data_IF_760984071109
#
_entry.id   IF_760984071109
#
_cell.length_a   1.000
_cell.length_b   1.000
_cell.length_c   1.000
_cell.angle_alpha   90.00
_cell.angle_beta   90.00
_cell.angle_gamma   90.00
#
_symmetry.space_group_name_H-M   'P 1'
#
loop_
_entity.id
_entity.type
_entity.pdbx_description
1 polymer ?
#
# COMPACT_ATOMS: atom_id res chain seq x y z
N UNK A 1 18.67 -6.18 15.86
CA UNK A 1 17.94 -6.18 15.44
C UNK A 1 16.83 -5.57 14.85
N UNK A 2 16.44 -5.61 13.60
CA UNK A 2 15.83 -4.55 12.42
C UNK A 2 14.13 -5.02 12.54
N UNK A 3 13.52 -4.17 12.03
CA UNK A 3 11.73 -4.17 11.75
C UNK A 3 11.88 -3.36 9.94
N UNK A 4 11.03 -4.44 9.51
CA UNK A 4 10.51 -3.23 8.25
C UNK A 4 9.12 -2.47 9.05
N UNK A 5 9.05 -1.30 7.85
CA UNK A 5 7.65 0.03 8.63
C UNK A 5 7.04 0.12 6.82
N UNK A 6 6.03 0.39 6.78
CA UNK A 6 5.47 1.07 6.03
C UNK A 6 4.40 2.29 6.75
N UNK A 7 4.21 3.23 6.53
CA UNK A 7 3.24 4.26 7.31
C UNK A 7 2.58 5.00 5.90
N UNK A 8 1.25 5.16 6.20
CA UNK A 8 0.63 6.34 4.90
C UNK A 8 -0.52 6.99 6.45
N UNK A 9 0.09 8.45 6.09
CA UNK A 9 -0.09 9.85 6.74
C UNK A 9 -1.53 10.43 6.02
N UNK A 10 -2.64 10.26 6.07
CA UNK A 10 -3.66 11.17 5.16
C UNK A 10 -3.75 12.89 6.48
N UNK A 11 -3.81 13.29 5.34
CA UNK A 11 -3.80 14.84 5.73
C UNK A 11 -4.89 15.73 4.52
N UNK A 12 -5.31 15.83 4.79
CA UNK A 12 -6.57 16.40 4.12
C UNK A 12 -7.17 15.66 2.65
N UNK A 13 -6.51 15.70 1.54
CA UNK A 13 -6.63 15.07 0.03
C UNK A 13 -5.53 14.35 -0.12
N UNK A 14 -4.42 14.49 0.96
CA UNK A 14 -3.16 13.48 0.42
C UNK A 14 -2.45 12.67 1.45
N UNK A 15 -2.20 11.63 0.89
CA UNK A 15 -1.42 10.42 1.55
C UNK A 15 0.10 10.72 1.49
N UNK A 16 0.53 10.56 2.61
CA UNK A 16 2.15 10.80 2.59
C UNK A 16 2.54 9.31 3.22
N UNK A 17 3.20 8.76 2.03
CA UNK A 17 4.00 7.09 2.24
C UNK A 17 4.83 7.00 2.59
N UNK A 18 5.14 6.45 3.76
CA UNK A 18 7.21 6.31 3.86
C UNK A 18 7.32 4.90 4.51
N UNK A 19 7.98 4.55 4.00
CA UNK A 19 8.31 2.91 4.36
C UNK A 19 10.19 2.58 4.19
N UNK A 20 10.10 1.75 4.74
CA UNK A 20 12.00 1.33 5.23
C UNK A 20 11.78 -0.60 5.26
N UNK A 21 11.56 -1.22 4.21
CA UNK A 21 12.21 -2.55 3.70
C UNK A 21 10.72 -3.06 2.96
N UNK A 22 10.30 -4.02 2.63
CA UNK A 22 9.71 -4.84 1.37
C UNK A 22 7.82 -5.07 2.19
N UNK A 23 7.59 -4.55 3.33
CA UNK A 23 6.11 -4.14 3.28
C UNK A 23 5.40 -3.05 2.61
N UNK A 24 4.39 -3.23 1.99
CA UNK A 24 3.66 -2.18 0.68
C UNK A 24 2.62 -1.51 0.88
N UNK A 25 2.92 -0.67 0.45
CA UNK A 25 1.37 0.31 0.33
C UNK A 25 0.51 0.35 -1.36
N UNK A 26 -0.58 0.01 -1.21
CA UNK A 26 -0.78 -0.22 -2.66
C UNK A 26 -2.06 1.30 -2.83
N UNK A 27 -2.72 1.61 -3.62
CA UNK A 27 -3.62 2.41 -3.95
C UNK A 27 -5.19 1.78 -4.79
N UNK A 28 -6.16 1.11 -4.94
CA UNK A 28 -7.22 0.75 -5.53
C UNK A 28 -8.32 2.39 -5.75
N UNK A 29 -8.97 2.49 -7.19
CA UNK A 29 -9.91 2.89 -7.07
C UNK A 29 -10.24 2.74 -8.26
N UNK A 30 -11.44 2.37 -8.76
CA UNK A 30 -12.25 1.78 -9.91
C UNK A 30 -12.55 2.78 -11.06
N UNK A 31 -12.41 3.58 -10.72
CA UNK A 31 -12.14 5.05 -12.11
C UNK A 31 -10.57 4.90 -12.39
N UNK A 32 -9.83 4.98 -11.24
CA UNK A 32 -8.01 4.63 -11.41
C UNK A 32 -7.61 4.08 -11.80
N UNK A 33 -7.83 2.62 -11.37
CA UNK A 33 -6.72 1.04 -11.11
C UNK A 33 -6.06 1.25 -9.80
N UNK A 34 -5.41 0.41 -9.93
CA UNK A 34 -4.45 -0.35 -9.00
C UNK A 34 -3.01 0.15 -9.26
N UNK A 35 -2.66 0.49 -7.96
CA UNK A 35 -0.90 1.01 -8.10
C UNK A 35 -0.20 1.14 -6.87
N UNK A 36 1.27 0.48 -7.03
CA UNK A 36 1.70 0.37 -5.84
C UNK A 36 2.58 1.58 -5.82
N UNK A 37 2.13 1.83 -4.50
CA UNK A 37 2.78 3.25 -4.23
C UNK A 37 4.33 3.54 -3.41
N UNK A 38 4.40 1.74 -3.00
CA UNK A 38 6.06 1.82 -2.23
C UNK A 38 6.93 0.85 -3.10
N UNK A 39 8.24 0.90 -2.90
CA UNK A 39 8.90 0.36 -4.05
C UNK A 39 9.56 -0.65 -2.60
N UNK A 40 9.90 -1.77 -2.70
CA UNK A 40 10.72 -2.99 -2.22
C UNK A 40 11.93 -2.38 -1.76
N UNK A 41 12.18 -2.48 -0.54
CA UNK A 41 14.06 -2.38 -0.43
C UNK A 41 14.12 -3.88 -0.27
N UNK A 42 14.63 -4.44 -1.11
CA UNK A 42 15.15 -5.94 -1.52
C UNK A 42 16.10 -6.28 -2.70
N UNK A 43 16.71 -7.35 -2.69
CA UNK A 43 17.70 -7.44 -3.37
C UNK A 43 17.65 -7.69 -4.68
N UNK A 44 16.09 -7.97 -4.76
CA UNK A 44 15.23 -8.59 -6.27
C UNK A 44 14.95 -7.39 -6.99
N UNK A 45 14.42 -6.24 -6.39
CA UNK A 45 14.02 -5.03 -6.29
C UNK A 45 15.31 -4.19 -7.13
N UNK A 46 16.21 -4.79 -6.63
CA UNK A 46 17.95 -3.54 -6.82
C UNK A 46 18.29 -4.49 -8.01
N UNK A 47 18.26 -5.94 -8.11
CA UNK A 47 18.62 -5.93 -9.87
C UNK A 47 17.78 -6.18 -10.66
N UNK A 48 16.21 -5.98 -10.61
CA UNK A 48 15.56 -5.23 -11.53
C UNK A 48 15.40 -3.95 -11.75
N UNK A 49 16.39 -2.85 -10.79
CA UNK A 49 16.58 -1.11 -11.16
C UNK A 49 17.76 -1.39 -12.06
N UNK A 50 18.82 -2.37 -11.72
CA UNK A 50 19.94 -2.35 -12.48
C UNK A 50 19.40 -2.98 -13.67
N UNK A 51 18.19 -3.30 -14.55
CA UNK A 51 18.11 -3.92 -15.88
C UNK A 51 18.78 -5.46 -15.49
N UNK A 52 19.28 -5.90 -14.62
CA UNK A 52 19.68 -7.61 -14.32
C UNK A 52 18.67 -8.61 -14.35
N UNK A 53 17.68 -8.18 -14.17
CA UNK A 53 16.42 -8.89 -13.43
C UNK A 53 15.20 -8.68 -14.12
N UNK A 54 14.63 -9.09 -14.91
CA UNK A 54 13.04 -8.84 -15.68
C UNK A 54 12.33 -8.78 -14.28
N UNK A 55 11.24 -7.51 -14.09
CA UNK A 55 10.28 -7.62 -13.23
C UNK A 55 9.31 -8.41 -13.24
N UNK A 56 9.08 -9.58 -13.91
CA UNK A 56 8.07 -10.66 -13.86
C UNK A 56 8.43 -11.65 -13.42
N UNK A 57 9.54 -12.07 -13.44
CA UNK A 57 10.67 -13.23 -12.79
C UNK A 57 10.93 -12.82 -10.86
N UNK A 58 10.98 -11.17 -10.90
CA UNK A 58 11.21 -11.19 -9.39
C UNK A 58 10.49 -11.49 -8.24
N UNK A 59 9.26 -12.13 -8.02
CA UNK A 59 8.09 -13.07 -7.40
C UNK A 59 9.01 -13.79 -7.28
N UNK A 60 9.17 -15.19 -7.98
CA UNK A 60 9.74 -16.41 -7.41
C UNK A 60 11.13 -16.69 -7.86
N UNK A 61 11.68 -15.04 -7.58
CA UNK A 61 13.00 -15.81 -7.34
C UNK A 61 13.75 -15.68 -6.19
N UNK A 62 14.49 -17.26 -5.91
CA UNK A 62 15.24 -17.58 -4.60
C UNK A 62 15.23 -16.81 -3.86
N UNK A 63 15.95 -15.12 -3.93
CA UNK A 63 16.19 -14.37 -3.24
C UNK A 63 15.11 -13.40 -3.38
N UNK A 64 14.12 -13.40 -3.39
CA UNK A 64 12.99 -12.34 -3.43
C UNK A 64 12.83 -11.93 -1.46
N UNK A 65 12.91 -12.97 -0.67
CA UNK A 65 12.75 -12.58 0.87
C UNK A 65 14.06 -12.00 1.42
N UNK A 66 14.96 -11.56 0.22
CA UNK A 66 15.89 -10.65 0.98
C UNK A 66 16.13 -9.19 0.95
N UNK A 67 16.08 -8.84 2.03
CA UNK A 67 15.71 -7.30 2.21
C UNK A 67 16.99 -6.62 2.36
N UNK A 68 17.62 -5.14 1.71
CA UNK A 68 18.31 -4.65 1.88
C UNK A 68 18.34 -3.22 2.78
N UNK A 69 17.50 -2.60 3.34
CA UNK A 69 17.01 -1.93 4.24
C UNK A 69 16.01 -2.21 4.96
N UNK A 70 16.37 -2.03 6.21
CA UNK A 70 15.23 -2.35 7.42
C UNK A 70 15.75 -1.05 8.60
N UNK A 71 14.55 -0.54 9.02
CA UNK A 71 14.49 -0.30 11.05
C UNK A 71 15.56 -0.91 11.72
N UNK A 72 16.70 -0.25 12.73
CA UNK A 72 17.50 -0.67 13.83
C UNK A 72 18.79 -1.19 13.46
N UNK A 73 19.45 -1.13 11.69
CA UNK A 73 20.31 -1.82 11.12
C UNK A 73 21.47 -0.72 11.71
N UNK A 74 22.31 -1.92 12.52
CA UNK A 74 23.57 -0.74 12.73
C UNK A 74 24.47 -0.61 11.59
N UNK A 75 24.29 -1.02 10.50
CA UNK A 75 24.94 -0.36 9.64
C UNK A 75 24.67 1.05 8.55
N UNK A 76 23.70 1.29 9.23
CA UNK A 76 23.25 3.05 8.76
C UNK A 76 22.26 2.63 7.48
N UNK A 77 21.44 1.44 7.29
CA UNK A 77 20.86 0.96 6.11
C UNK A 77 19.38 1.37 6.47
N UNK A 78 18.99 2.00 7.58
CA UNK A 78 17.82 2.85 8.05
C UNK A 78 17.58 3.82 7.36
N UNK A 79 17.56 3.84 5.80
CA UNK A 79 16.55 5.51 5.08
C UNK A 79 15.74 5.13 4.60
N UNK A 80 14.61 5.21 5.31
CA UNK A 80 13.45 5.41 4.64
C UNK A 80 12.88 6.04 3.56
N UNK A 81 12.66 5.42 2.43
CA UNK A 81 12.14 6.10 1.21
C UNK A 81 10.51 6.77 1.58
N UNK A 82 10.26 7.83 0.74
CA UNK A 82 9.14 8.60 1.31
C UNK A 82 8.48 8.92 -0.28
N UNK A 83 6.80 9.23 -0.63
CA UNK A 83 6.35 9.22 -1.65
C UNK A 83 4.60 10.50 -0.91
N UNK A 84 4.41 11.59 -1.93
CA UNK A 84 2.88 11.62 -1.80
C UNK A 84 2.41 11.63 -2.48
N UNK A 85 0.77 10.91 -2.55
CA UNK A 85 -0.23 10.96 -3.63
C UNK A 85 -1.20 11.68 -3.39
N UNK A 86 -2.21 12.37 -4.37
CA UNK A 86 -3.57 12.79 -4.19
C UNK A 86 -4.61 11.90 -4.38
N UNK A 87 -5.05 11.91 -3.19
CA UNK A 87 -6.30 10.73 -2.78
C UNK A 87 -7.29 11.75 -3.69
N UNK A 88 -8.32 10.37 -4.29
CA UNK A 88 -9.17 10.86 -4.44
C UNK A 88 -10.41 10.25 -4.21
N UNK A 89 -11.80 10.45 -4.07
CA UNK A 89 -13.17 9.54 -3.59
C UNK A 89 -13.40 8.86 -4.15
N UNK A 90 -13.27 7.59 -3.18
CA UNK A 90 -13.16 5.90 -3.26
C UNK A 90 -12.50 5.27 -3.38
N UNK A 91 -10.79 6.12 -3.59
CA UNK A 91 -9.76 5.18 -2.96
C UNK A 91 -9.78 4.67 -1.82
N UNK A 92 -8.82 3.40 -2.24
CA UNK A 92 -8.79 2.09 -1.03
C UNK A 92 -7.59 1.88 -1.08
N UNK A 93 -6.55 2.41 0.25
CA UNK A 93 -5.56 2.50 0.52
C UNK A 93 -5.23 0.95 1.12
N UNK A 94 -4.29 -0.07 0.89
CA UNK A 94 -3.84 -1.24 1.22
C UNK A 94 -2.69 -1.59 1.93
N UNK A 95 -2.03 -1.36 2.95
CA UNK A 95 -0.82 -1.88 3.49
C UNK A 95 -0.83 -2.95 4.01
N UNK A 96 0.62 -3.81 3.73
CA UNK A 96 0.35 -4.95 4.03
C UNK A 96 1.85 -5.60 4.27
N UNK A 97 2.20 -6.38 4.75
CA UNK A 97 3.54 -6.95 5.55
C UNK A 97 3.47 -7.88 4.22
N UNK A 98 4.68 -8.50 3.88
CA UNK A 98 5.24 -9.95 2.84
C UNK A 98 4.58 -10.95 2.64
N UNK A 99 4.01 -11.14 3.76
CA UNK A 99 3.34 -12.18 4.20
C UNK A 99 1.78 -12.17 3.30
N UNK A 100 1.23 -11.42 3.36
CA UNK A 100 0.47 -10.81 1.84
C UNK A 100 1.42 -10.91 0.37
N UNK A 101 1.89 -10.04 0.16
CA UNK A 101 2.31 -9.44 -1.12
C UNK A 101 3.91 -10.01 -1.64
N UNK A 102 4.03 -11.50 -0.56
CA UNK A 102 5.52 -12.05 -1.30
C UNK A 102 4.26 -13.66 -1.13
N UNK A 103 3.45 -13.64 -1.18
CA UNK A 103 2.61 -15.09 -1.33
C UNK A 103 1.81 -14.52 -2.36
N UNK A 104 0.92 -13.25 -2.90
CA UNK A 104 0.16 -13.18 -3.44
C UNK A 104 0.72 -12.28 -4.80
N UNK A 105 0.10 -12.57 -6.17
CA UNK A 105 0.48 -11.58 -6.86
C UNK A 105 0.21 -10.31 -6.88
N UNK A 106 0.41 -8.92 -7.15
CA UNK A 106 -0.16 -7.86 -7.36
C UNK A 106 -1.58 -7.94 -8.14
N UNK A 107 -1.31 -8.52 -8.86
CA UNK A 107 -2.76 -8.81 -10.26
C UNK A 107 -4.16 -9.44 -9.03
N UNK A 108 -3.77 -10.77 -8.33
CA UNK A 108 -4.78 -11.37 -7.24
C UNK A 108 -5.23 -10.18 -6.22
N UNK A 109 -4.88 -9.78 -5.52
CA UNK A 109 -4.51 -8.52 -4.70
C UNK A 109 -5.59 -7.62 -5.11
N UNK A 110 -5.36 -6.96 -6.45
CA UNK A 110 -6.06 -6.19 -7.09
C UNK A 110 -7.56 -6.79 -7.41
N UNK A 111 -7.57 -7.69 -7.81
CA UNK A 111 -8.82 -8.69 -8.10
C UNK A 111 -9.77 -8.48 -6.73
N UNK A 112 -9.28 -9.17 -5.78
CA UNK A 112 -9.50 -9.31 -4.43
C UNK A 112 -10.11 -7.89 -3.85
N UNK A 113 -9.32 -7.07 -3.86
CA UNK A 113 -9.94 -5.33 -3.65
C UNK A 113 -10.98 -4.92 -4.33
N UNK A 114 -10.77 -5.07 -5.78
CA UNK A 114 -11.72 -4.88 -6.73
C UNK A 114 -13.38 -5.39 -6.36
N UNK A 115 -13.41 -6.79 -6.37
CA UNK A 115 -14.68 -7.60 -6.30
C UNK A 115 -15.41 -7.40 -4.87
N UNK A 116 -14.67 -7.09 -3.69
CA UNK A 116 -14.96 -6.51 -2.52
C UNK A 116 -14.88 -5.01 -1.88
N UNK A 117 -15.04 -3.91 -3.22
CA UNK A 117 -14.74 -2.76 -2.70
C UNK A 117 -15.74 -2.10 -1.39
N UNK A 118 -16.95 -2.72 -1.77
CA UNK A 118 -18.13 -2.13 -0.70
C UNK A 118 -18.07 -2.52 0.54
N UNK A 119 -16.93 -3.62 1.12
CA UNK A 119 -17.27 -4.43 2.28
C UNK A 119 -15.65 -4.63 2.44
N UNK A 120 -14.83 -3.40 3.09
CA UNK A 120 -13.32 -4.07 3.67
C UNK A 120 -13.34 -5.11 4.16
N UNK A 121 -14.21 -5.75 5.44
CA UNK A 121 -14.25 -6.71 6.34
C UNK A 121 -14.00 -8.08 5.55
N UNK A 122 -15.12 -8.31 4.37
CA UNK A 122 -14.73 -9.24 3.63
C UNK A 122 -13.52 -9.04 2.79
N UNK A 123 -13.07 -8.25 2.49
CA UNK A 123 -11.81 -7.67 1.71
C UNK A 123 -10.90 -8.25 2.17
N UNK A 124 -11.08 -7.94 3.59
CA UNK A 124 -9.43 -8.12 4.33
C UNK A 124 -9.47 -9.53 4.78
N UNK A 125 -10.60 -10.19 4.60
CA UNK A 125 -10.79 -12.08 5.23
C UNK A 125 -10.61 -12.65 3.91
N UNK A 126 -10.87 -12.33 2.36
CA UNK A 126 -10.46 -12.69 1.33
C UNK A 126 -8.87 -12.46 1.39
N UNK A 127 -7.86 -11.54 1.16
CA UNK A 127 -6.51 -11.36 1.01
C UNK A 127 -6.18 -12.14 2.21
N UNK A 128 -6.60 -12.43 3.43
CA UNK A 128 -5.84 -13.56 4.14
C UNK A 128 -5.87 -14.97 3.74
N UNK A 129 -7.84 -15.66 3.28
CA UNK A 129 -7.25 -16.69 3.11
C UNK A 129 -6.76 -16.59 1.86
N UNK A 130 -6.96 -15.75 0.84
CA UNK A 130 -5.63 -16.21 -0.31
C UNK A 130 -4.27 -16.25 -0.02
N UNK A 131 -3.49 -15.57 0.63
CA UNK A 131 -2.62 -15.90 1.35
C UNK A 131 -2.35 -17.12 2.03
N UNK A 132 -3.28 -17.39 2.73
CA UNK A 132 -2.89 -18.84 3.54
C UNK A 132 -3.15 -19.56 2.27
N UNK A 133 -3.98 -19.67 1.46
CA UNK A 133 -4.15 -20.70 0.70
C UNK A 133 -2.34 -20.74 -0.41
N UNK A 134 -2.25 -19.37 -0.45
CA UNK A 134 -0.61 -20.04 -1.21
C UNK A 134 0.18 -20.63 -0.06
N UNK A 135 0.54 -20.64 0.65
CA UNK A 135 1.31 -21.50 1.72
C UNK A 135 0.95 -20.94 3.37
N UNK A 136 0.75 -19.47 3.75
CA UNK A 136 0.81 -19.09 4.90
C UNK A 136 1.97 -19.43 5.33
N UNK A 137 3.29 -19.11 5.08
CA UNK A 137 4.12 -19.38 5.29
C UNK A 137 4.88 -18.25 6.40
N UNK A 138 4.27 -16.91 6.17
CA UNK A 138 4.78 -15.64 7.32
C UNK A 138 3.96 -15.21 7.97
N UNK A 139 3.85 -14.24 9.13
CA UNK A 139 2.66 -13.60 9.39
C UNK A 139 1.93 -12.66 8.80
N UNK A 140 0.99 -12.73 7.97
CA UNK A 140 -0.25 -11.86 7.52
C UNK A 140 -0.73 -10.46 8.22
N UNK A 141 -0.20 -9.24 8.08
CA UNK A 141 -0.68 -8.07 8.64
C UNK A 141 -1.46 -7.01 7.06
N UNK A 142 -2.27 -7.08 7.39
CA UNK A 142 -3.09 -5.99 6.90
C UNK A 142 -3.87 -4.28 7.10
N UNK A 143 -3.73 -3.30 6.59
CA UNK A 143 -4.52 -2.44 6.69
C UNK A 143 -5.13 -2.10 5.39
N UNK A 144 -6.69 -2.03 5.87
CA UNK A 144 -6.83 -1.04 4.54
C UNK A 144 -7.95 0.21 5.02
N UNK A 145 -7.65 0.71 4.42
CA UNK A 145 -8.12 2.70 4.33
C UNK A 145 -8.95 2.88 3.42
N UNK A 146 -10.31 3.12 3.06
CA UNK A 146 -11.12 3.64 2.27
C UNK A 146 -11.42 4.82 2.33
N UNK A 147 -11.20 6.03 1.48
CA UNK A 147 -11.34 7.36 1.34
C UNK A 147 -12.93 8.32 0.90
N UNK A 148 -13.52 8.17 1.80
CA UNK A 148 -14.43 9.27 1.24
C UNK A 148 -13.99 10.57 1.65
N UNK A 149 -14.48 11.58 0.68
CA UNK A 149 -13.90 12.61 0.12
C UNK A 149 -15.01 13.87 1.06
N UNK A 150 -15.24 14.70 1.54
CA UNK A 150 -16.68 15.40 1.72
C UNK A 150 -15.97 16.65 1.26
N UNK A 151 -17.23 16.68 0.28
CA UNK A 151 -17.54 17.87 -0.71
C UNK A 151 -17.59 19.34 0.34
N UNK A 152 -16.43 19.61 0.84
CA UNK A 152 -16.07 20.50 1.92
C UNK A 152 -16.12 22.49 0.68
N UNK A 153 -17.68 22.12 0.32
CA UNK A 153 -18.11 23.40 0.12
C UNK A 153 -18.46 24.32 1.28
N UNK A 154 -17.82 25.07 1.61
CA UNK A 154 -18.69 26.55 2.93
C UNK A 154 -19.81 27.12 2.41
N UNK A 155 -20.50 26.42 2.61
CA UNK A 155 -22.21 26.91 2.13
C UNK A 155 -22.25 28.05 2.95
N UNK A 156 -21.53 29.69 2.55
CA UNK A 156 -21.62 30.39 2.92
C UNK A 156 -23.19 31.32 2.96
N UNK A 157 -24.11 30.67 3.86
CA UNK A 157 -25.61 31.18 3.53
C UNK A 157 -25.12 32.91 4.30
N UNK A 158 -25.00 33.70 3.17
CA UNK A 158 -25.46 35.19 3.36
C UNK A 158 -26.60 34.95 3.76
N UNK A 159 -27.02 35.47 4.39
CA UNK A 159 -28.54 36.23 5.25
C UNK A 159 -28.46 37.80 5.19
N UNK A 160 -28.62 37.81 3.74
CA UNK A 160 -29.25 39.14 3.02
C UNK A 160 -30.50 40.01 4.55
N UNK A 161 -29.93 40.34 5.84
CA UNK A 161 -31.33 40.95 6.20
C UNK A 161 -30.94 42.50 5.68
N UNK A 162 -32.02 43.46 4.73
CA UNK A 162 -32.32 44.72 4.68
C UNK A 162 -32.97 45.16 6.06
N UNK A 163 -32.45 46.21 6.79
CA UNK A 163 -33.01 46.52 7.21
C UNK A 163 -33.53 48.19 6.28
N UNK A 164 -34.99 48.17 6.33
CA UNK A 164 -35.41 49.58 5.53
C UNK A 164 -35.67 50.20 6.86
#
# INVERSE_FOLDING_TARGET
MGTTIVIAWILNDKAYISWCGDSRCYVFNGNSGFCRLSKDHSYVQDLVDQGKLDPENAFDHPYSNIITRCLGDPTNRSNPDFRSYNLKDGDTLLLCSDGLCGLCHDEEIMQIIEENQDDLMTCKDRLIEAALEAGGYDNITIVLCHIMLQDTEPKVKLNNTVFS
#
